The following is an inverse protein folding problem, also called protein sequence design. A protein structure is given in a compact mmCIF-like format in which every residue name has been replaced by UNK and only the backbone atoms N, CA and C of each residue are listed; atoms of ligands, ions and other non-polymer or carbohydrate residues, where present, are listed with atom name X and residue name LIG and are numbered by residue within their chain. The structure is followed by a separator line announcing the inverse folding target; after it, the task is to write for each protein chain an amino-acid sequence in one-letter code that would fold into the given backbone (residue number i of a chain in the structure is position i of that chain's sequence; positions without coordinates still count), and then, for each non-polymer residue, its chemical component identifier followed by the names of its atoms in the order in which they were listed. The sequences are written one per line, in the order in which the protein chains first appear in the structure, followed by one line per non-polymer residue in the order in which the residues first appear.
data_IF_153315963905
#
_entry.id   IF_153315963905
#
_cell.length_a   1.000
_cell.length_b   1.000
_cell.length_c   1.000
_cell.angle_alpha   90.00
_cell.angle_beta   90.00
_cell.angle_gamma   90.00
#
_symmetry.space_group_name_H-M   'P 1'
#
loop_
_entity.id
_entity.type
_entity.pdbx_description
1 polymer ?
#
# COMPACT_ATOMS: atom_id res chain seq x y z
N UNK A 1 -80.22 50.25 24.38
CA UNK A 1 -80.31 49.91 25.75
C UNK A 1 -78.44 48.74 26.13
N UNK A 2 -78.12 49.05 26.82
CA UNK A 2 -76.96 48.05 27.29
C UNK A 2 -76.20 47.43 26.66
N UNK A 3 -74.76 48.99 26.88
CA UNK A 3 -73.99 48.77 26.65
C UNK A 3 -72.77 47.21 27.07
N UNK A 4 -71.94 46.93 26.17
CA UNK A 4 -71.04 45.58 26.87
C UNK A 4 -70.05 45.90 26.61
N UNK A 5 -68.82 46.49 27.00
CA UNK A 5 -67.35 46.55 27.47
C UNK A 5 -66.18 45.39 27.14
N UNK A 6 -65.59 44.86 25.90
CA UNK A 6 -64.89 44.02 26.31
C UNK A 6 -63.26 44.53 26.09
N UNK A 7 -62.67 44.29 26.67
CA UNK A 7 -61.12 44.35 27.18
C UNK A 7 -60.48 43.52 26.42
N UNK A 8 -59.41 44.05 25.51
CA UNK A 8 -58.34 43.26 24.81
C UNK A 8 -57.39 43.02 25.69
N UNK A 9 -57.33 42.48 26.35
CA UNK A 9 -55.95 41.52 26.79
C UNK A 9 -54.56 41.06 25.75
N UNK A 10 -53.87 41.83 25.31
CA UNK A 10 -52.47 41.61 24.41
C UNK A 10 -51.85 40.72 24.81
N UNK A 11 -51.65 39.68 24.15
CA UNK A 11 -50.94 38.58 24.29
C UNK A 11 -49.45 39.10 23.59
N UNK A 12 -48.23 38.90 24.50
CA UNK A 12 -47.16 39.53 24.01
C UNK A 12 -46.54 38.05 23.67
N UNK A 13 -46.07 37.57 22.72
CA UNK A 13 -45.37 36.34 21.80
C UNK A 13 -43.35 36.81 22.10
N UNK A 14 -43.15 36.39 23.25
CA UNK A 14 -41.53 36.57 23.06
C UNK A 14 -41.08 35.33 22.10
N UNK A 15 -40.55 35.68 20.86
CA UNK A 15 -39.72 35.14 20.35
C UNK A 15 -38.10 34.41 20.57
N UNK A 16 -37.99 33.22 20.88
CA UNK A 16 -36.75 33.05 21.58
C UNK A 16 -36.17 32.73 20.51
N UNK A 17 -35.19 32.97 19.87
CA UNK A 17 -34.13 32.95 18.56
C UNK A 17 -32.72 31.67 19.34
N UNK A 18 -33.42 30.36 18.90
CA UNK A 18 -32.26 29.51 19.39
C UNK A 18 -31.16 29.42 18.34
N UNK A 19 -30.06 29.72 19.11
CA UNK A 19 -28.94 30.07 18.42
C UNK A 19 -28.19 28.66 18.15
N UNK A 20 -28.54 27.94 16.52
CA UNK A 20 -27.78 26.73 16.82
C UNK A 20 -26.31 27.04 16.30
N UNK A 21 -25.58 26.77 17.60
CA UNK A 21 -24.03 26.66 17.54
C UNK A 21 -23.76 25.49 16.69
N UNK A 22 -23.17 25.20 15.49
CA UNK A 22 -23.11 24.53 14.21
C UNK A 22 -21.65 23.70 15.15
N UNK A 23 -21.32 22.70 15.80
CA UNK A 23 -19.80 22.33 16.07
C UNK A 23 -19.56 22.29 14.10
N UNK A 24 -18.56 22.70 14.01
CA UNK A 24 -17.70 22.49 12.44
C UNK A 24 -16.25 21.31 13.25
N UNK A 25 -16.68 20.01 12.90
CA UNK A 25 -16.09 18.92 12.97
C UNK A 25 -14.95 19.19 11.87
N UNK A 26 -13.80 20.10 12.29
CA UNK A 26 -12.64 19.83 11.18
C UNK A 26 -11.76 18.58 11.05
N UNK A 27 -12.36 17.70 10.23
CA UNK A 27 -11.66 16.71 9.70
C UNK A 27 -10.29 16.69 9.63
N UNK A 28 -9.69 16.63 10.62
CA UNK A 28 -8.20 16.49 10.09
C UNK A 28 -7.56 15.47 9.70
N UNK A 29 -7.57 15.79 8.10
CA UNK A 29 -6.64 14.73 7.44
C UNK A 29 -5.28 14.62 7.44
N UNK A 30 -4.93 13.50 8.26
CA UNK A 30 -3.93 13.45 8.77
C UNK A 30 -3.00 12.50 7.91
N UNK A 31 -2.63 13.19 6.75
CA UNK A 31 -1.43 12.86 5.71
C UNK A 31 -0.69 12.00 6.42
N UNK A 32 -0.37 10.33 5.54
CA UNK A 32 0.33 9.62 5.84
C UNK A 32 2.13 10.00 6.21
N UNK A 33 2.66 10.07 7.40
CA UNK A 33 3.86 10.67 7.74
C UNK A 33 5.04 10.26 7.23
N UNK A 34 5.47 10.49 5.68
CA UNK A 34 6.40 10.31 5.48
C UNK A 34 7.78 10.13 6.37
N UNK A 35 7.72 9.08 6.65
CA UNK A 35 9.45 8.75 7.31
C UNK A 35 10.43 9.41 6.55
N UNK A 36 11.31 10.48 6.74
CA UNK A 36 12.26 10.92 6.68
C UNK A 36 13.41 10.43 7.37
N UNK A 37 14.14 9.66 6.14
CA UNK A 37 15.57 9.35 6.93
C UNK A 37 16.12 9.86 6.82
N UNK A 38 17.11 10.06 7.90
CA UNK A 38 18.61 10.89 8.05
C UNK A 38 19.68 9.99 7.88
N UNK A 39 20.12 10.72 7.13
CA UNK A 39 21.13 9.57 6.21
C UNK A 39 22.48 10.35 6.53
N UNK A 40 23.80 9.39 6.73
CA UNK A 40 24.93 10.36 6.80
C UNK A 40 26.04 10.50 5.19
N UNK A 41 26.48 11.65 5.43
CA UNK A 41 27.33 12.25 4.55
C UNK A 41 27.72 11.19 3.14
N UNK A 42 27.32 11.57 2.03
CA UNK A 42 27.85 10.68 0.94
C UNK A 42 26.50 9.79 0.85
N UNK A 43 25.95 9.65 1.89
CA UNK A 43 24.22 8.21 1.26
C UNK A 43 23.54 9.26 0.49
N UNK A 44 22.45 8.98 0.15
CA UNK A 44 20.73 8.87 -0.06
C UNK A 44 19.81 8.17 0.43
N UNK A 45 19.14 9.06 0.73
CA UNK A 45 17.69 8.72 1.05
C UNK A 45 17.18 8.03 -0.01
N UNK A 46 16.44 6.79 0.15
CA UNK A 46 15.95 6.02 -0.82
C UNK A 46 14.74 5.02 -0.60
N UNK A 47 13.82 5.01 -1.48
CA UNK A 47 12.99 3.27 -1.08
C UNK A 47 13.58 2.04 -1.93
N UNK A 48 13.82 1.43 -0.89
CA UNK A 48 14.15 -0.41 -1.06
C UNK A 48 13.06 -1.00 -1.24
N UNK A 49 12.70 -1.78 -2.62
CA UNK A 49 11.72 -2.64 -2.59
C UNK A 49 12.59 -4.24 -2.37
N UNK A 50 11.87 -5.68 -1.68
CA UNK A 50 12.22 -7.00 -1.48
C UNK A 50 10.97 -7.28 -2.39
N UNK A 51 10.60 -7.86 -2.87
CA UNK A 51 9.58 -9.26 -3.83
C UNK A 51 10.42 -9.97 -3.76
N UNK A 52 9.18 -11.28 -2.89
CA UNK A 52 9.46 -12.98 -2.75
C UNK A 52 8.33 -13.41 -3.73
N UNK A 53 8.79 -14.23 -5.09
CA UNK A 53 8.18 -15.24 -5.91
C UNK A 53 8.47 -16.40 -5.43
N UNK A 54 7.19 -16.98 -4.85
CA UNK A 54 7.48 -18.27 -4.92
C UNK A 54 7.24 -19.46 -6.02
N UNK A 55 8.09 -20.23 -6.10
CA UNK A 55 7.96 -21.40 -7.47
C UNK A 55 7.07 -22.05 -7.53
N UNK A 56 6.42 -22.42 -6.50
CA UNK A 56 5.07 -24.18 -6.78
C UNK A 56 3.98 -23.60 -7.58
N UNK A 57 3.83 -24.24 -8.16
CA UNK A 57 2.01 -24.31 -9.24
C UNK A 57 1.34 -25.57 -8.40
N UNK A 58 0.16 -24.97 -7.69
CA UNK A 58 0.08 -25.63 -7.02
C UNK A 58 1.18 -26.23 -5.98
N UNK A 59 0.74 -27.90 -5.73
CA UNK A 59 2.09 -28.94 -4.05
C UNK A 59 3.43 -28.81 -5.11
N UNK A 60 3.95 -28.31 -6.12
CA UNK A 60 5.00 -28.76 -7.40
C UNK A 60 5.94 -27.57 -7.31
N UNK A 61 7.19 -27.59 -7.52
CA UNK A 61 8.06 -26.78 -7.99
C UNK A 61 7.77 -26.79 -9.37
N UNK A 62 7.09 -25.74 -10.25
CA UNK A 62 6.88 -25.27 -11.19
C UNK A 62 7.23 -24.01 -12.07
N UNK A 63 7.96 -23.36 -11.48
CA UNK A 63 8.76 -21.95 -11.94
C UNK A 63 10.32 -22.67 -11.94
N UNK A 64 10.71 -22.80 -13.22
CA UNK A 64 12.37 -22.95 -13.29
C UNK A 64 13.17 -21.82 -12.65
N UNK A 65 14.47 -21.91 -13.12
CA UNK A 65 14.83 -20.50 -13.09
C UNK A 65 15.37 -20.02 -14.50
N UNK A 66 15.25 -20.83 -16.01
CA UNK A 66 15.00 -20.16 -17.07
C UNK A 66 13.93 -19.65 -17.15
N UNK A 67 12.60 -19.98 -16.82
CA UNK A 67 11.30 -18.98 -16.58
C UNK A 67 11.38 -18.02 -15.96
N UNK A 68 11.99 -18.15 -14.93
CA UNK A 68 12.03 -16.77 -14.04
C UNK A 68 12.94 -15.57 -14.29
N UNK A 69 14.16 -16.66 -15.18
CA UNK A 69 14.89 -15.26 -15.90
C UNK A 69 14.27 -14.76 -17.00
N UNK A 70 13.74 -15.57 -17.63
CA UNK A 70 12.87 -14.56 -18.85
C UNK A 70 11.75 -13.66 -18.13
N UNK A 71 10.75 -14.00 -16.81
CA UNK A 71 10.12 -13.15 -16.67
C UNK A 71 10.94 -11.71 -15.98
N UNK A 72 11.99 -11.80 -15.44
CA UNK A 72 12.94 -10.71 -15.00
C UNK A 72 13.22 -9.69 -16.61
N UNK A 73 13.73 -10.68 -17.68
CA UNK A 73 13.63 -9.77 -18.39
C UNK A 73 12.53 -8.84 -19.45
N UNK A 74 11.74 -9.71 -19.05
CA UNK A 74 10.34 -9.05 -19.71
C UNK A 74 9.82 -8.08 -18.49
N UNK A 75 9.75 -8.07 -17.71
CA UNK A 75 8.65 -7.91 -16.92
C UNK A 75 9.41 -6.62 -15.87
N UNK A 76 10.62 -6.96 -15.49
CA UNK A 76 11.19 -6.38 -14.15
C UNK A 76 12.01 -5.43 -14.69
N UNK A 77 13.35 -5.71 -15.67
CA UNK A 77 14.00 -4.87 -16.26
C UNK A 77 13.47 -3.78 -16.59
N UNK A 78 12.34 -3.92 -18.00
CA UNK A 78 12.00 -2.58 -18.59
C UNK A 78 11.14 -2.12 -17.40
N UNK A 79 10.52 -2.22 -16.59
CA UNK A 79 10.15 -0.88 -14.99
C UNK A 79 11.47 -0.57 -14.51
N UNK A 80 12.54 -1.96 -14.35
CA UNK A 80 13.38 -1.06 -13.04
C UNK A 80 14.35 -0.94 -14.02
N UNK A 81 15.09 -0.11 -14.99
CA UNK A 81 16.29 -0.22 -15.34
C UNK A 81 17.41 -0.26 -14.75
N UNK A 82 17.71 0.52 -13.72
CA UNK A 82 18.85 1.02 -13.14
C UNK A 82 19.11 0.22 -12.13
N UNK A 83 18.81 -1.54 -12.19
CA UNK A 83 18.95 -2.38 -12.04
C UNK A 83 18.17 -3.19 -10.81
N UNK A 84 18.64 -4.61 -10.81
CA UNK A 84 18.35 -5.44 -9.53
C UNK A 84 18.89 -6.24 -9.09
N UNK A 85 18.76 -7.02 -7.85
CA UNK A 85 19.66 -8.37 -7.77
C UNK A 85 18.64 -9.67 -7.48
N UNK A 86 19.02 -10.66 -7.68
CA UNK A 86 18.03 -11.84 -7.79
C UNK A 86 19.05 -12.48 -6.73
N UNK A 87 18.01 -13.33 -5.86
CA UNK A 87 18.60 -14.10 -4.31
C UNK A 87 17.59 -15.06 -4.80
N UNK A 88 17.96 -16.30 -4.47
CA UNK A 88 17.40 -17.96 -4.07
C UNK A 88 17.32 -17.58 -2.58
N UNK A 89 16.06 -18.20 -2.61
CA UNK A 89 15.23 -18.10 -1.16
C UNK A 89 14.33 -19.44 -1.18
N UNK A 90 14.08 -19.49 0.42
CA UNK A 90 12.94 -21.07 0.66
C UNK A 90 12.41 -20.47 1.82
N UNK A 91 11.21 -20.85 1.94
CA UNK A 91 9.97 -20.33 2.81
C UNK A 91 9.06 -21.73 3.06
N UNK A 92 8.82 -21.45 4.10
CA UNK A 92 7.46 -22.32 4.71
C UNK A 92 6.88 -21.95 5.32
N UNK A 93 5.55 -22.35 5.42
CA UNK A 93 4.15 -21.47 5.88
C UNK A 93 3.24 -22.40 6.03
N UNK A 94 2.13 -22.19 7.28
CA UNK A 94 1.44 -23.32 7.00
C UNK A 94 0.03 -23.27 6.49
N UNK A 95 -0.52 -24.18 5.48
CA UNK A 95 -1.15 -24.22 4.35
C UNK A 95 -2.77 -24.09 5.33
N UNK A 96 -4.06 -23.88 4.76
CA UNK A 96 -5.21 -24.02 5.24
C UNK A 96 -5.67 -25.48 6.10
N UNK A 97 -5.30 -26.62 6.00
CA UNK A 97 -5.47 -27.79 6.53
C UNK A 97 -4.27 -28.22 7.52
N UNK A 98 -3.46 -27.01 7.87
CA UNK A 98 -2.58 -27.12 9.29
C UNK A 98 -1.16 -28.07 8.68
N UNK A 99 -1.10 -28.09 7.18
CA UNK A 99 -0.30 -28.98 6.13
C UNK A 99 1.32 -27.82 6.48
N UNK A 100 2.20 -28.39 6.64
CA UNK A 100 3.02 -27.46 6.57
C UNK A 100 3.86 -27.86 5.35
N UNK A 101 4.20 -25.93 4.78
CA UNK A 101 4.53 -26.25 3.01
C UNK A 101 5.48 -25.78 2.96
N UNK A 102 6.45 -26.39 2.42
CA UNK A 102 7.73 -26.37 2.34
C UNK A 102 8.28 -25.40 0.34
N UNK A 103 8.66 -24.21 0.37
CA UNK A 103 8.88 -23.74 -1.03
C UNK A 103 10.11 -22.94 -1.14
N UNK A 104 10.56 -23.28 -2.58
CA UNK A 104 11.93 -22.44 -3.42
C UNK A 104 10.91 -20.66 -3.58
N UNK A 105 11.83 -20.44 -3.38
CA UNK A 105 11.75 -19.00 -3.95
C UNK A 105 12.37 -17.90 -4.33
N UNK A 106 12.48 -17.21 -5.41
CA UNK A 106 13.00 -16.19 -6.13
C UNK A 106 13.15 -14.72 -4.76
N UNK A 107 14.14 -13.79 -4.72
CA UNK A 107 14.05 -12.79 -4.42
C UNK A 107 14.98 -11.36 -4.79
N UNK A 108 13.59 -10.51 -5.31
CA UNK A 108 14.00 -9.73 -5.92
C UNK A 108 14.47 -7.94 -5.28
N UNK A 109 15.79 -7.67 -4.96
CA UNK A 109 15.93 -6.16 -4.41
C UNK A 109 16.12 -5.34 -5.24
N UNK A 110 15.42 -3.91 -4.87
CA UNK A 110 15.09 -3.13 -5.98
C UNK A 110 15.56 -2.00 -5.05
N UNK A 111 16.40 -1.13 -5.50
CA UNK A 111 16.13 0.51 -5.27
C UNK A 111 15.31 1.07 -6.24
N UNK A 112 14.37 1.91 -5.92
CA UNK A 112 13.36 2.56 -6.35
C UNK A 112 13.73 4.11 -7.17
N UNK A 113 13.26 4.49 -7.70
CA UNK A 113 13.83 5.96 -8.45
C UNK A 113 12.97 7.02 -7.68
N UNK A 114 13.73 8.17 -6.80
CA UNK A 114 13.64 9.29 -6.15
C UNK A 114 12.27 9.34 -7.22
N UNK A 115 12.09 9.91 -8.21
CA UNK A 115 11.11 10.88 -8.58
C UNK A 115 10.09 10.26 -8.95
N UNK A 116 9.43 9.29 -8.75
CA UNK A 116 7.99 8.29 -8.87
C UNK A 116 7.84 7.01 -8.11
N UNK A 117 6.50 7.39 -7.53
CA UNK A 117 5.59 6.26 -6.72
C UNK A 117 6.17 4.79 -7.75
N UNK A 118 7.02 4.23 -6.65
CA UNK A 118 7.04 2.66 -7.21
C UNK A 118 6.22 1.82 -7.21
N UNK A 119 5.31 1.91 -6.09
CA UNK A 119 3.80 1.70 -6.41
C UNK A 119 3.22 1.14 -7.57
N UNK A 120 3.15 1.56 -8.35
CA UNK A 120 2.05 1.28 -9.67
C UNK A 120 2.91 0.11 -10.18
N UNK A 121 4.59 0.20 -10.59
CA UNK A 121 5.68 -0.22 -11.37
C UNK A 121 5.40 -1.76 -10.57
N UNK A 122 5.10 -1.99 -9.22
CA UNK A 122 5.63 -2.86 -8.54
C UNK A 122 4.74 -3.48 -8.94
N UNK A 123 3.45 -3.49 -8.45
CA UNK A 123 2.26 -3.97 -8.44
C UNK A 123 2.13 -4.58 -10.00
N UNK A 124 1.95 -3.81 -10.78
CA UNK A 124 2.69 -4.55 -12.40
C UNK A 124 3.19 -5.75 -12.20
N UNK A 125 4.34 -5.98 -12.19
CA UNK A 125 5.57 -6.78 -11.82
C UNK A 125 4.67 -8.29 -11.06
N UNK A 126 3.89 -7.86 -9.93
CA UNK A 126 2.98 -8.58 -8.66
C UNK A 126 1.97 -9.44 -9.67
N UNK A 127 1.28 -8.55 -10.42
CA UNK A 127 0.30 -9.30 -11.20
C UNK A 127 0.62 -9.83 -12.26
N UNK A 128 1.45 -9.39 -12.72
CA UNK A 128 2.34 -10.29 -14.38
C UNK A 128 2.70 -11.20 -13.52
N UNK A 129 2.97 -11.46 -12.44
CA UNK A 129 4.13 -12.93 -11.66
C UNK A 129 2.50 -14.08 -11.49
N UNK A 130 1.89 -13.06 -10.97
CA UNK A 130 0.56 -14.57 -10.46
C UNK A 130 -0.23 -14.63 -11.94
N UNK A 131 0.03 -14.01 -12.74
CA UNK A 131 -1.52 -13.99 -13.81
C UNK A 131 -0.30 -15.13 -14.59
N UNK A 132 1.13 -15.12 -15.24
CA UNK A 132 2.23 -15.66 -15.81
C UNK A 132 2.08 -17.18 -15.18
N UNK A 133 2.36 -17.32 -13.51
CA UNK A 133 2.69 -18.71 -13.31
C UNK A 133 1.49 -19.34 -12.52
N UNK A 134 0.37 -18.26 -12.15
CA UNK A 134 -0.80 -18.83 -11.36
C UNK A 134 -0.56 -18.98 -10.06
N UNK A 135 0.11 -17.71 -9.81
CA UNK A 135 0.35 -17.51 -8.06
C UNK A 135 -0.72 -16.66 -7.52
N UNK A 136 -0.96 -17.09 -6.63
CA UNK A 136 -1.79 -16.42 -5.30
C UNK A 136 -1.61 -15.29 -4.78
N UNK A 137 0.04 -15.02 -4.75
CA UNK A 137 0.57 -13.86 -4.04
C UNK A 137 1.91 -13.47 -4.45
N UNK A 138 2.36 -12.19 -4.25
CA UNK A 138 3.53 -11.86 -3.97
C UNK A 138 4.13 -11.41 -3.08
N UNK A 139 4.83 -11.35 -1.85
CA UNK A 139 5.13 -10.94 -1.01
C UNK A 139 6.10 -9.54 -1.27
N UNK A 140 5.35 -8.34 -0.84
CA UNK A 140 6.37 -7.05 -1.38
C UNK A 140 6.82 -6.34 0.39
N UNK A 141 7.94 -6.33 0.48
CA UNK A 141 8.39 -5.63 1.09
C UNK A 141 8.99 -4.03 0.70
N UNK A 142 8.82 -2.86 1.66
CA UNK A 142 9.08 -1.63 1.08
C UNK A 142 10.05 -0.97 2.02
N UNK A 143 10.93 -0.57 2.42
CA UNK A 143 11.49 0.17 3.26
C UNK A 143 12.07 1.41 3.04
N UNK A 144 12.29 2.47 3.54
CA UNK A 144 13.67 3.68 3.89
C UNK A 144 15.04 3.00 3.83
N UNK A 145 16.34 3.24 3.33
CA UNK A 145 17.20 2.88 3.23
C UNK A 145 18.35 4.37 2.75
N UNK A 146 19.24 4.10 3.52
CA UNK A 146 20.80 5.22 2.84
C UNK A 146 21.00 4.39 2.20
N UNK A 147 21.55 4.68 0.89
CA UNK A 147 22.20 4.33 -0.31
C UNK A 147 23.32 4.97 -0.48
N UNK A 148 24.80 4.26 -1.47
CA UNK A 148 26.11 4.90 -1.58
C UNK A 148 26.13 4.19 -2.70
N UNK A 149 26.74 4.35 -4.08
CA UNK A 149 27.07 3.92 -4.83
C UNK A 149 28.64 4.00 -5.04
#
# INVERSE_FOLDING_TARGET
MTVLRTLARGCAMAVIAAALAGCATTSATTEPRRMVVDCPVGHEARTTAKLFFGRNIGDRPGVSDADFSKFVDDEITPRFPDGLTVLDGGGQWRGPSDVLIRESSKIVFLILPKAEPGAPRLNAVRDAYKTRFKQDSVLLITQPACVSF
#
